data_IF_270134250352
#
_entry.id   IF_270134250352
#
_cell.length_a   1.000
_cell.length_b   1.000
_cell.length_c   1.000
_cell.angle_alpha   90.00
_cell.angle_beta   90.00
_cell.angle_gamma   90.00
#
_symmetry.space_group_name_H-M   'P 1'
#
loop_
_entity.id
_entity.type
_entity.pdbx_description
1 polymer ?
#
# COMPACT_ATOMS: atom_id res chain seq x y z
N UNK A 1 4.54 24.10 26.96
CA UNK A 1 4.33 22.92 26.19
C UNK A 1 3.46 23.67 24.97
N UNK A 2 4.18 23.23 23.73
CA UNK A 2 3.83 24.09 22.22
C UNK A 2 2.92 22.80 21.27
N UNK A 3 1.42 22.66 20.94
CA UNK A 3 0.60 21.70 20.41
C UNK A 3 1.50 20.98 19.68
N UNK A 4 2.68 21.24 18.78
CA UNK A 4 3.42 20.42 17.86
C UNK A 4 3.93 19.61 19.15
N UNK A 5 4.13 19.30 20.03
CA UNK A 5 4.82 18.17 20.69
C UNK A 5 3.77 17.46 20.81
N UNK A 6 2.61 17.52 21.27
CA UNK A 6 1.75 16.77 21.24
C UNK A 6 1.30 15.34 20.68
N UNK A 7 1.60 16.04 19.23
CA UNK A 7 1.26 14.58 18.24
C UNK A 7 2.24 14.55 17.77
N UNK A 8 3.53 13.68 18.11
CA UNK A 8 4.05 12.84 17.67
C UNK A 8 3.25 11.76 17.15
N UNK A 9 2.56 11.64 15.45
CA UNK A 9 2.41 10.49 15.17
C UNK A 9 2.66 9.06 15.49
N UNK A 10 2.08 8.53 16.81
CA UNK A 10 2.30 7.22 17.00
C UNK A 10 3.39 6.50 15.78
N UNK A 11 4.44 5.99 16.25
CA UNK A 11 5.62 5.35 15.40
C UNK A 11 5.12 5.00 13.79
N UNK A 12 4.77 5.91 13.28
CA UNK A 12 4.96 5.72 11.51
C UNK A 12 6.51 5.67 11.27
N UNK A 13 7.01 4.86 10.39
CA UNK A 13 8.09 4.83 9.49
C UNK A 13 8.06 6.43 8.72
N UNK A 14 9.47 6.84 8.78
CA UNK A 14 9.50 8.19 7.88
C UNK A 14 9.26 8.34 6.37
N UNK A 15 9.58 6.57 6.13
CA UNK A 15 9.10 6.56 5.09
C UNK A 15 7.45 6.49 4.07
N UNK A 16 6.71 6.52 5.19
CA UNK A 16 5.16 6.87 5.07
C UNK A 16 4.96 8.50 5.72
N UNK A 17 5.70 9.25 6.50
CA UNK A 17 5.89 10.47 6.67
C UNK A 17 5.15 11.41 5.45
N UNK A 18 4.19 11.44 5.16
CA UNK A 18 3.96 12.54 3.58
C UNK A 18 2.68 13.59 4.37
N UNK A 19 3.04 15.26 4.06
CA UNK A 19 2.30 15.87 4.46
C UNK A 19 0.67 15.69 3.76
N UNK A 20 -0.52 15.53 4.39
CA UNK A 20 -2.01 15.50 4.00
C UNK A 20 -2.12 16.36 3.01
N UNK A 21 -2.29 15.92 1.71
CA UNK A 21 -2.87 17.31 0.64
C UNK A 21 -4.17 16.92 0.77
N UNK A 22 -4.94 18.72 1.01
CA UNK A 22 -6.17 18.99 0.52
C UNK A 22 -6.34 18.73 -0.64
N UNK A 23 -7.04 17.87 -1.08
CA UNK A 23 -6.77 17.68 -3.28
C UNK A 23 -8.63 17.46 -3.01
N UNK A 24 -8.92 18.67 -3.74
CA UNK A 24 -10.39 18.76 -4.35
C UNK A 24 -9.99 17.76 -5.86
N UNK A 25 -10.94 16.67 -5.62
CA UNK A 25 -10.82 15.73 -7.27
C UNK A 25 -12.13 16.93 -8.19
N UNK A 26 -11.61 16.67 -8.92
CA UNK A 26 -12.42 17.65 -10.44
C UNK A 26 -13.32 16.70 -10.90
N UNK A 27 -14.51 17.44 -11.28
CA UNK A 27 -15.57 16.61 -12.12
C UNK A 27 -15.38 15.25 -13.09
N UNK A 28 -15.76 14.29 -12.96
CA UNK A 28 -15.31 13.56 -13.85
C UNK A 28 -13.72 12.76 -13.53
N UNK A 29 -13.37 12.80 -12.48
CA UNK A 29 -12.00 12.49 -11.55
C UNK A 29 -12.15 11.00 -11.93
N UNK A 30 -13.15 9.88 -11.71
CA UNK A 30 -13.83 9.02 -12.07
C UNK A 30 -13.06 8.19 -12.94
N UNK A 31 -12.90 8.78 -13.87
CA UNK A 31 -12.15 8.52 -15.45
C UNK A 31 -11.09 8.12 -15.17
N UNK A 32 -10.30 8.25 -14.58
CA UNK A 32 -8.73 8.93 -14.42
C UNK A 32 -8.50 7.51 -13.87
N UNK A 33 -7.24 7.07 -14.74
CA UNK A 33 -6.27 6.66 -13.59
C UNK A 33 -4.89 6.53 -12.40
N UNK A 34 -4.96 6.25 -12.06
CA UNK A 34 -4.28 5.84 -10.85
C UNK A 34 -2.48 6.31 -11.24
N UNK A 35 -1.58 6.94 -10.91
CA UNK A 35 -0.41 6.93 -11.31
C UNK A 35 0.36 7.22 -9.89
N UNK A 36 1.32 5.92 -9.71
CA UNK A 36 2.11 6.24 -7.98
C UNK A 36 3.18 6.35 -8.43
N UNK A 37 3.74 7.59 -7.27
CA UNK A 37 5.39 8.13 -7.40
C UNK A 37 5.99 6.49 -7.12
N UNK A 38 5.97 5.79 -6.40
CA UNK A 38 6.54 4.71 -5.90
C UNK A 38 5.37 3.78 -5.83
N UNK A 39 5.51 2.49 -6.35
CA UNK A 39 4.94 1.24 -6.42
C UNK A 39 4.68 0.94 -5.15
N UNK A 40 5.96 -0.03 -4.89
CA UNK A 40 6.47 -0.53 -4.00
C UNK A 40 6.38 -0.01 -2.33
N UNK A 41 6.58 1.34 -2.49
CA UNK A 41 6.22 2.08 -1.44
C UNK A 41 4.40 1.93 -0.78
N UNK A 42 4.05 2.29 -2.10
CA UNK A 42 2.60 2.00 -2.01
C UNK A 42 1.80 0.95 -1.49
N UNK A 43 2.48 -0.58 -2.02
CA UNK A 43 2.19 -1.88 -1.51
C UNK A 43 2.25 -1.86 -0.18
N UNK A 44 4.01 -1.17 0.05
CA UNK A 44 4.37 -1.14 1.60
C UNK A 44 3.28 -0.55 2.65
N UNK A 45 2.88 0.57 2.26
CA UNK A 45 1.55 1.40 2.87
C UNK A 45 0.52 0.64 3.31
N UNK A 46 -0.30 0.08 1.86
CA UNK A 46 -1.16 -0.53 2.06
C UNK A 46 -1.27 -1.68 3.40
N UNK A 47 0.19 -2.32 3.19
CA UNK A 47 0.69 -4.00 4.09
C UNK A 47 0.49 -3.66 5.79
N UNK A 48 1.34 -2.40 5.50
CA UNK A 48 1.75 -1.34 6.85
C UNK A 48 0.11 -1.04 7.85
N UNK A 49 -0.56 -0.58 6.78
CA UNK A 49 -1.95 -0.24 7.52
C UNK A 49 -2.88 -1.44 7.79
N UNK A 50 -2.74 -2.24 6.77
CA UNK A 50 -4.02 -3.48 6.72
C UNK A 50 -4.47 -3.15 5.60
N UNK A 51 -4.61 -2.41 4.56
CA UNK A 51 -5.90 -1.78 3.82
C UNK A 51 -5.68 -2.94 3.10
N UNK A 52 -6.88 -3.36 2.49
CA UNK A 52 -7.41 -4.37 1.05
C UNK A 52 -7.39 -5.44 1.95
N UNK A 53 -7.61 -5.90 2.94
CA UNK A 53 -7.12 -7.24 3.54
C UNK A 53 -7.67 -8.28 3.18
N UNK A 54 -6.60 -9.68 2.39
CA UNK A 54 -7.28 -11.26 1.98
C UNK A 54 -6.72 -11.71 2.73
N UNK A 55 -7.00 -12.84 3.42
CA UNK A 55 -6.51 -13.85 4.38
C UNK A 55 -5.75 -14.56 3.28
N UNK A 56 -4.38 -14.96 3.24
CA UNK A 56 -3.91 -15.59 2.76
C UNK A 56 -4.10 -16.57 2.35
N UNK A 57 -3.45 -17.47 1.09
CA UNK A 57 -3.45 -18.74 1.07
C UNK A 57 -3.14 -20.08 1.50
N UNK A 58 -3.58 -20.86 2.51
CA UNK A 58 -2.36 -21.76 3.14
C UNK A 58 -1.15 -22.96 2.11
N UNK A 59 -0.23 -22.49 2.84
CA UNK A 59 1.14 -23.70 2.07
C UNK A 59 1.81 -22.30 0.97
N UNK A 60 1.03 -20.84 0.47
CA UNK A 60 1.94 -20.50 0.21
C UNK A 60 3.36 -19.59 0.56
N UNK A 61 3.50 -19.57 2.06
CA UNK A 61 4.33 -19.45 2.33
C UNK A 61 5.91 -20.32 2.18
N UNK A 62 5.09 -21.59 1.87
CA UNK A 62 6.59 -22.38 1.35
C UNK A 62 7.44 -21.86 -0.15
N UNK A 63 6.71 -21.19 -0.78
CA UNK A 63 7.17 -20.86 -2.28
C UNK A 63 8.22 -19.73 -1.82
N UNK A 64 7.97 -18.33 -0.80
CA UNK A 64 8.43 -17.71 -0.73
C UNK A 64 9.76 -18.16 0.30
N UNK A 65 9.32 -18.91 1.02
CA UNK A 65 10.68 -19.68 1.63
C UNK A 65 11.65 -20.10 0.66
N UNK A 66 11.39 -21.35 0.09
CA UNK A 66 12.06 -21.47 -1.09
C UNK A 66 12.83 -20.12 -1.98
N UNK A 67 12.21 -19.16 -2.12
CA UNK A 67 12.64 -18.05 -2.87
C UNK A 67 13.66 -17.62 -2.48
N UNK A 68 13.26 -17.15 -1.01
CA UNK A 68 14.51 -16.32 -0.09
C UNK A 68 15.58 -17.16 0.37
N UNK A 69 15.55 -17.92 0.69
CA UNK A 69 17.28 -18.91 0.62
C UNK A 69 18.19 -18.19 0.21
N UNK A 70 18.01 -17.57 -0.76
CA UNK A 70 19.19 -17.16 -1.49
C UNK A 70 19.97 -15.58 -0.83
N UNK A 71 18.72 -14.96 0.12
CA UNK A 71 19.22 -13.82 0.46
C UNK A 71 19.33 -13.74 1.79
N UNK A 72 20.44 -12.37 2.14
CA UNK A 72 21.43 -12.38 3.67
C UNK A 72 19.81 -11.62 4.46
N UNK A 73 19.87 -12.70 5.33
CA UNK A 73 19.15 -11.85 6.36
C UNK A 73 19.69 -11.69 7.19
N UNK A 74 19.00 -10.78 8.43
CA UNK A 74 19.33 -10.54 10.00
C UNK A 74 19.66 -11.23 10.93
N UNK A 75 18.41 -11.73 11.13
CA UNK A 75 17.94 -13.13 11.61
C UNK A 75 16.93 -13.50 11.48
N UNK A 76 16.28 -15.08 11.79
CA UNK A 76 14.85 -16.05 11.47
C UNK A 76 13.84 -14.72 11.12
N UNK A 77 13.64 -13.72 12.47
CA UNK A 77 12.45 -13.55 12.44
C UNK A 77 12.08 -12.37 11.57
N UNK A 78 13.26 -11.45 11.15
CA UNK A 78 13.16 -10.49 9.68
C UNK A 78 12.88 -11.53 8.44
N UNK A 79 13.53 -12.84 8.27
CA UNK A 79 13.55 -13.48 7.75
C UNK A 79 11.91 -13.85 7.37
N UNK A 80 11.05 -14.65 8.43
CA UNK A 80 9.63 -14.80 8.76
C UNK A 80 9.00 -13.83 8.53
N UNK A 81 8.96 -12.42 8.62
CA UNK A 81 8.76 -11.47 8.63
C UNK A 81 8.46 -10.76 7.05
N UNK A 82 9.81 -11.30 6.50
CA UNK A 82 9.82 -11.04 5.07
C UNK A 82 8.85 -12.06 4.55
N UNK A 83 9.21 -13.24 4.32
CA UNK A 83 7.71 -14.13 4.08
C UNK A 83 6.46 -13.95 4.16
N UNK A 84 6.08 -13.55 4.93
CA UNK A 84 4.38 -13.59 5.80
C UNK A 84 3.96 -12.33 5.15
N UNK A 85 4.95 -10.82 4.84
CA UNK A 85 4.94 -9.89 4.05
C UNK A 85 4.47 -9.97 2.53
N UNK A 86 5.58 -11.29 1.66
CA UNK A 86 5.30 -11.22 0.86
C UNK A 86 3.99 -12.06 0.18
N UNK A 87 3.69 -12.97 1.18
CA UNK A 87 2.70 -13.80 1.11
C UNK A 87 1.46 -12.77 1.43
N UNK A 88 1.26 -12.16 1.99
CA UNK A 88 -0.08 -10.65 2.04
C UNK A 88 -0.01 -9.80 1.00
N UNK A 89 0.90 -9.82 0.63
CA UNK A 89 1.21 -8.57 -0.92
C UNK A 89 0.25 -9.62 -2.21
N UNK A 90 1.15 -10.95 -2.23
CA UNK A 90 0.62 -11.83 -3.33
C UNK A 90 -1.07 -11.96 -3.08
N UNK A 91 -1.29 -12.02 -1.87
CA UNK A 91 -3.44 -12.26 -1.72
C UNK A 91 -3.59 -10.71 -2.00
N UNK A 92 -2.97 -10.12 -2.50
CA UNK A 92 -3.86 -8.60 -2.18
C UNK A 92 -3.47 -8.17 -4.16
N UNK A 93 -2.74 -9.21 -4.83
CA UNK A 93 -2.26 -8.83 -5.99
C UNK A 93 -3.53 -8.83 -7.11
N UNK A 94 -4.73 -8.85 -6.63
CA UNK A 94 -6.00 -8.78 -7.64
C UNK A 94 -6.54 -7.21 -7.33
N UNK A 95 -6.38 -6.83 -6.44
CA UNK A 95 -6.78 -5.09 -5.88
C UNK A 95 -5.50 -4.85 -6.59
N UNK A 96 -4.40 -4.73 -6.38
CA UNK A 96 -2.74 -3.98 -7.15
C UNK A 96 -3.10 -3.93 -8.24
N UNK A 97 -3.86 -5.06 -9.14
CA UNK A 97 -4.20 -5.06 -10.87
C UNK A 97 -5.25 -3.82 -10.39
N UNK A 98 -6.04 -3.79 -10.19
CA UNK A 98 -7.19 -2.84 -10.05
C UNK A 98 -6.78 -1.57 -9.85
N UNK A 99 -5.95 -1.27 -8.68
CA UNK A 99 -5.86 -0.10 -7.98
C UNK A 99 -5.08 0.40 -9.26
N UNK A 100 -3.81 -0.23 -10.02
CA UNK A 100 -2.77 0.16 -11.01
C UNK A 100 -3.14 0.57 -12.29
N UNK A 101 -4.15 -0.68 -12.59
CA UNK A 101 -4.65 -0.74 -14.07
C UNK A 101 -5.92 -0.01 -14.68
N UNK A 102 -6.76 -0.05 -13.71
CA UNK A 102 -8.23 0.68 -14.04
C UNK A 102 -8.44 2.00 -13.91
N UNK A 103 -9.26 2.46 -14.57
CA UNK A 103 -9.72 3.44 -14.26
C UNK A 103 -10.92 3.86 -12.70
N UNK A 104 -10.89 4.67 -12.24
CA UNK A 104 -11.14 5.30 -10.71
C UNK A 104 -12.82 4.26 -10.59
N UNK A 105 -13.63 4.81 -11.65
CA UNK A 105 -14.81 3.85 -11.66
C UNK A 105 -15.02 2.65 -11.78
N UNK A 106 -14.20 1.86 -12.63
CA UNK A 106 -14.24 0.05 -12.63
C UNK A 106 -13.60 0.10 -11.34
N UNK A 107 -13.12 0.44 -10.45
CA UNK A 107 -12.44 -0.11 -9.24
C UNK A 107 -13.87 -0.19 -8.61
N UNK A 108 -13.98 -1.45 -7.39
CA UNK A 108 -14.67 -1.58 -6.92
C UNK A 108 -14.36 -0.46 -5.40
N UNK A 109 -15.56 -0.29 -4.71
CA UNK A 109 -15.68 0.57 -3.31
C UNK A 109 -14.65 0.64 -2.32
N UNK A 110 -13.86 -0.39 -2.36
CA UNK A 110 -12.06 -0.46 -1.21
C UNK A 110 -11.92 -0.10 -1.69
N UNK A 111 -11.36 -0.65 -2.99
CA UNK A 111 -9.64 -0.31 -3.74
C UNK A 111 -10.29 1.46 -4.74
N UNK A 112 -11.25 2.13 -4.56
CA UNK A 112 -11.40 3.39 -5.34
C UNK A 112 -11.10 4.22 -3.85
N UNK A 113 -11.95 3.68 -2.41
CA UNK A 113 -11.59 4.65 -1.82
C UNK A 113 -9.51 4.68 -1.35
N UNK A 114 -9.24 3.77 -1.53
CA UNK A 114 -7.76 3.57 -0.67
C UNK A 114 -7.16 4.59 -1.99
N UNK A 115 -7.98 4.70 -3.21
CA UNK A 115 -6.81 5.21 -4.38
C UNK A 115 -6.94 6.70 -4.26
N UNK A 116 -8.27 7.02 -3.89
CA UNK A 116 -8.66 8.57 -3.15
C UNK A 116 -7.65 8.89 -2.22
N UNK A 117 -7.55 8.22 -1.22
CA UNK A 117 -6.73 8.30 0.08
C UNK A 117 -5.68 8.97 -0.38
N UNK A 118 -4.60 7.56 -1.28
CA UNK A 118 -3.45 7.82 -1.94
C UNK A 118 -3.27 9.22 -2.50
N UNK A 119 -4.35 9.53 -3.49
CA UNK A 119 -3.68 10.96 -3.92
C UNK A 119 -4.32 12.21 -2.75
N UNK A 120 -4.91 12.05 -1.74
CA UNK A 120 -5.03 13.12 -0.89
C UNK A 120 -4.08 12.92 -0.14
N UNK A 121 -3.04 11.81 0.27
CA UNK A 121 -1.94 11.88 1.01
C UNK A 121 -0.82 11.86 0.40
N UNK A 122 -0.89 12.29 -1.03
CA UNK A 122 0.51 12.76 -1.85
C UNK A 122 1.46 11.42 -2.25
N UNK A 123 0.76 10.05 -2.04
CA UNK A 123 1.14 9.09 -2.74
C UNK A 123 1.12 8.92 -4.25
N UNK A 124 0.30 9.20 -4.79
CA UNK A 124 0.03 9.32 -6.18
C UNK A 124 -0.84 10.04 -7.28
N UNK A 125 -1.26 10.31 -8.02
CA UNK A 125 -1.90 11.55 -8.78
C UNK A 125 -2.56 10.96 -9.36
N UNK A 126 -3.70 11.64 -10.16
CA UNK A 126 -4.81 11.26 -11.33
C UNK A 126 -4.21 11.50 -12.47
N UNK A 127 -4.42 10.62 -13.07
CA UNK A 127 -3.99 11.10 -14.93
C UNK A 127 -4.95 10.34 -15.81
N UNK A 128 -5.06 11.28 -17.12
CA UNK A 128 -5.95 10.16 -18.14
C UNK A 128 -5.38 9.11 -18.68
#
# INVERSE_FOLDING_TARGET
>A
MPLSTRYKPINIPEKFNRPIQQVRFPEGYEDLYLECYDIDLVKDLIDYWGLLYIEPKKDMELKYVADFRKEDFKNEEHFQNAVKKAVRQEARQPFFNELFTWPLKEMSANVRWVAESLVQTGYARLVL
#
